data_IF_730229063926
#
_entry.id   IF_730229063926
#
_cell.length_a   1.000
_cell.length_b   1.000
_cell.length_c   1.000
_cell.angle_alpha   90.00
_cell.angle_beta   90.00
_cell.angle_gamma   90.00
#
_symmetry.space_group_name_H-M   'P 1'
#
loop_
_entity.id
_entity.type
_entity.pdbx_description
1 polymer ?
#
# COMPACT_ATOMS: atom_id res chain seq x y z
N UNK A 1 -15.73 20.82 -41.84
CA UNK A 1 -16.14 19.73 -41.00
C UNK A 1 -14.86 19.95 -39.48
N UNK A 2 -15.73 20.02 -38.06
CA UNK A 2 -14.88 20.38 -37.25
C UNK A 2 -15.23 19.37 -36.02
N UNK A 3 -14.50 18.50 -35.84
CA UNK A 3 -14.64 16.76 -34.98
C UNK A 3 -15.62 17.26 -33.25
N UNK A 4 -16.39 16.65 -33.60
CA UNK A 4 -17.39 16.46 -32.11
C UNK A 4 -16.57 14.62 -31.29
N UNK A 5 -15.75 14.87 -30.79
CA UNK A 5 -15.17 13.79 -29.92
C UNK A 5 -14.82 14.08 -28.48
N UNK A 6 -15.32 14.61 -27.98
CA UNK A 6 -15.35 14.29 -26.29
C UNK A 6 -16.68 14.66 -25.33
N UNK A 7 -17.71 13.83 -25.52
CA UNK A 7 -18.93 14.28 -25.03
C UNK A 7 -19.02 12.73 -24.30
N UNK A 8 -18.59 11.67 -24.90
CA UNK A 8 -19.34 10.21 -24.23
C UNK A 8 -18.97 10.19 -22.75
N UNK A 9 -17.87 10.62 -21.78
CA UNK A 9 -17.37 10.68 -20.64
C UNK A 9 -18.38 11.57 -19.59
N UNK A 10 -18.56 12.74 -20.17
CA UNK A 10 -19.28 13.53 -19.33
C UNK A 10 -20.97 13.14 -19.18
N UNK A 11 -21.53 12.47 -19.74
CA UNK A 11 -22.87 11.75 -20.11
C UNK A 11 -23.01 10.76 -19.30
N UNK A 12 -21.66 9.80 -18.51
CA UNK A 12 -21.79 8.80 -17.81
C UNK A 12 -22.08 8.96 -16.29
N UNK A 13 -21.31 10.04 -15.95
CA UNK A 13 -20.89 10.58 -14.75
C UNK A 13 -22.37 11.29 -13.82
N UNK A 14 -23.20 11.98 -14.81
CA UNK A 14 -24.69 12.60 -14.37
C UNK A 14 -25.76 11.69 -13.79
N UNK A 15 -25.71 10.56 -14.73
CA UNK A 15 -26.71 9.54 -13.82
C UNK A 15 -27.06 9.06 -12.90
N UNK A 16 -25.61 8.34 -12.44
CA UNK A 16 -24.99 7.77 -11.13
C UNK A 16 -25.05 8.61 -10.22
N UNK A 17 -25.26 10.08 -10.13
CA UNK A 17 -25.26 11.36 -9.11
C UNK A 17 -26.75 11.61 -8.82
N UNK A 18 -27.83 11.53 -9.94
CA UNK A 18 -28.70 11.47 -9.75
C UNK A 18 -29.55 10.34 -9.08
N UNK A 19 -28.88 9.23 -9.00
CA UNK A 19 -29.61 7.64 -8.97
C UNK A 19 -29.14 8.07 -7.47
N UNK A 20 -27.72 8.46 -7.21
CA UNK A 20 -27.62 8.44 -5.52
C UNK A 20 -28.62 9.39 -4.58
N UNK A 21 -28.65 10.59 -5.40
CA UNK A 21 -29.63 11.82 -5.06
C UNK A 21 -31.03 11.17 -4.60
N UNK A 22 -31.58 10.91 -6.07
CA UNK A 22 -33.18 9.94 -5.89
C UNK A 22 -33.27 8.81 -4.62
N UNK A 23 -32.02 8.61 -4.79
CA UNK A 23 -31.98 7.03 -3.59
C UNK A 23 -32.11 7.48 -2.18
N UNK A 24 -31.52 8.59 -1.95
CA UNK A 24 -31.32 8.89 -0.58
C UNK A 24 -32.60 9.92 -0.41
N UNK A 25 -33.77 10.44 -1.45
CA UNK A 25 -34.78 11.39 -1.15
C UNK A 25 -35.85 10.20 -1.07
N UNK A 26 -35.96 9.11 -1.93
CA UNK A 26 -36.76 7.91 -1.55
C UNK A 26 -36.99 7.28 0.40
N UNK A 27 -35.24 7.36 0.52
CA UNK A 27 -35.12 6.81 1.69
C UNK A 27 -35.72 7.70 3.13
N UNK A 28 -35.83 9.02 3.00
CA UNK A 28 -35.90 10.59 3.60
C UNK A 28 -37.26 10.27 3.60
N UNK A 29 -38.08 10.02 2.29
CA UNK A 29 -39.66 10.06 2.54
C UNK A 29 -40.84 9.05 3.28
N UNK A 30 -39.97 8.30 4.01
CA UNK A 30 -40.30 6.72 4.28
C UNK A 30 -40.86 7.14 5.84
N UNK A 31 -39.37 7.69 6.56
CA UNK A 31 -39.28 8.01 7.78
C UNK A 31 -39.71 9.57 8.18
N UNK A 32 -41.08 9.27 9.41
CA UNK A 32 -41.69 10.92 8.90
C UNK A 32 -41.52 11.48 10.03
N UNK A 33 -39.81 11.87 10.60
CA UNK A 33 -39.54 13.10 11.76
C UNK A 33 -38.18 13.47 11.39
N UNK A 34 -37.44 12.89 9.95
CA UNK A 34 -35.99 13.05 9.67
C UNK A 34 -35.84 14.85 8.28
N UNK A 35 -36.80 14.99 8.22
CA UNK A 35 -36.49 15.52 6.85
C UNK A 35 -35.87 17.72 7.28
N UNK A 36 -35.47 17.49 8.61
CA UNK A 36 -34.97 18.81 8.80
C UNK A 36 -33.07 18.36 8.67
N UNK A 37 -33.44 17.26 9.63
CA UNK A 37 -32.00 16.84 9.86
C UNK A 37 -31.06 16.24 8.65
N UNK A 38 -31.97 15.68 7.49
CA UNK A 38 -31.42 15.07 6.41
C UNK A 38 -31.27 16.65 5.26
N UNK A 39 -31.97 17.35 5.32
CA UNK A 39 -31.60 18.66 4.62
C UNK A 39 -30.65 19.62 5.05
N UNK A 40 -30.24 19.72 5.95
CA UNK A 40 -29.17 20.10 6.84
C UNK A 40 -27.79 19.05 7.00
N UNK A 41 -27.98 18.17 6.76
CA UNK A 41 -27.12 17.18 5.95
C UNK A 41 -26.47 17.26 4.90
N UNK A 42 -27.42 17.51 4.06
CA UNK A 42 -27.30 17.84 2.27
C UNK A 42 -26.59 18.92 2.09
N UNK A 43 -26.96 19.86 2.54
CA UNK A 43 -26.66 21.26 2.51
C UNK A 43 -25.37 21.15 3.00
N UNK A 44 -24.81 20.77 4.16
CA UNK A 44 -23.82 20.56 4.78
C UNK A 44 -22.59 20.05 3.85
N UNK A 45 -23.16 18.60 3.25
CA UNK A 45 -22.42 18.02 2.46
C UNK A 45 -21.84 18.69 0.84
N UNK A 46 -23.11 19.63 0.79
CA UNK A 46 -22.51 20.58 -0.68
C UNK A 46 -21.81 21.88 -0.05
N UNK A 47 -22.00 22.23 0.78
CA UNK A 47 -21.01 23.23 1.36
C UNK A 47 -19.69 22.76 1.60
N UNK A 48 -19.68 21.33 2.02
CA UNK A 48 -18.20 20.92 1.65
C UNK A 48 -17.51 20.38 0.01
N UNK A 49 -18.18 20.32 -0.63
CA UNK A 49 -17.91 19.62 -1.90
C UNK A 49 -17.41 20.98 -2.37
N UNK A 50 -18.14 22.27 -2.36
CA UNK A 50 -17.88 23.50 -2.65
C UNK A 50 -16.96 24.52 -2.17
N UNK A 51 -16.40 24.11 -1.04
CA UNK A 51 -15.37 24.88 -0.32
C UNK A 51 -14.21 25.09 -1.10
N UNK A 52 -13.29 25.89 -0.92
CA UNK A 52 -12.01 26.04 -1.46
C UNK A 52 -11.07 25.77 -0.89
N UNK A 53 -10.33 24.96 -0.63
CA UNK A 53 -9.35 23.73 0.03
C UNK A 53 -7.77 24.37 -0.50
N UNK A 54 -7.99 25.66 -0.82
CA UNK A 54 -6.82 25.84 -1.56
C UNK A 54 -5.84 26.35 0.27
N UNK A 55 -6.78 27.05 0.88
CA UNK A 55 -5.68 27.69 2.36
C UNK A 55 -5.18 26.27 3.30
N UNK A 56 -6.38 25.26 3.09
CA UNK A 56 -5.74 24.24 3.87
C UNK A 56 -4.57 23.42 3.21
N UNK A 57 -4.60 23.26 1.69
CA UNK A 57 -3.68 22.82 1.03
C UNK A 57 -1.97 23.57 1.34
N UNK A 58 -2.41 25.30 1.18
CA UNK A 58 -0.93 25.61 1.62
C UNK A 58 -0.76 25.93 2.97
N UNK A 59 -1.25 25.57 4.26
CA UNK A 59 -0.97 25.33 5.35
C UNK A 59 -0.36 23.80 5.34
N UNK A 60 -0.77 22.93 4.63
CA UNK A 60 0.04 21.29 4.57
C UNK A 60 1.51 21.40 4.15
N UNK A 61 1.82 22.51 3.02
CA UNK A 61 2.60 22.62 2.20
C UNK A 61 3.55 23.69 3.28
N UNK A 62 3.33 24.79 3.87
CA UNK A 62 3.56 25.20 4.94
C UNK A 62 4.17 24.57 6.35
N UNK A 63 3.54 23.05 6.21
CA UNK A 63 3.97 22.25 7.54
C UNK A 63 5.30 21.55 6.95
N UNK A 64 4.80 20.68 5.37
CA UNK A 64 5.90 20.02 5.18
C UNK A 64 7.57 20.71 4.93
N UNK A 65 7.06 22.16 4.56
CA UNK A 65 8.30 22.82 4.58
C UNK A 65 9.23 23.46 5.86
N UNK A 66 8.44 22.70 6.86
CA UNK A 66 9.03 23.40 8.08
C UNK A 66 10.00 22.21 8.66
N UNK A 67 9.72 20.75 8.33
CA UNK A 67 10.25 19.55 9.11
C UNK A 67 11.18 18.75 7.87
N UNK A 68 11.81 20.00 6.76
CA UNK A 68 12.94 19.59 6.45
C UNK A 68 14.63 19.29 7.53
N UNK A 69 14.31 18.02 8.11
CA UNK A 69 15.86 17.44 9.17
C UNK A 69 16.94 17.91 8.39
N UNK A 70 17.57 19.07 8.19
CA UNK A 70 18.99 19.14 8.37
C UNK A 70 19.98 18.12 8.92
N UNK A 71 20.63 17.64 8.48
CA UNK A 71 22.27 16.85 8.35
C UNK A 71 22.05 15.64 9.28
N UNK A 72 23.21 14.76 7.47
CA UNK A 72 24.03 13.96 7.96
C UNK A 72 23.44 12.78 7.11
N UNK A 73 24.88 12.63 5.84
CA UNK A 73 24.98 11.37 5.17
C UNK A 73 24.88 10.16 5.70
N UNK A 74 24.10 9.78 5.16
CA UNK A 74 23.76 8.08 4.79
C UNK A 74 23.33 7.72 3.69
N UNK A 75 22.87 7.72 2.16
CA UNK A 75 22.47 7.74 1.34
C UNK A 75 20.95 6.66 1.59
N UNK A 76 20.87 6.03 2.23
CA UNK A 76 19.52 4.98 2.65
C UNK A 76 18.59 6.14 3.77
N UNK A 77 17.56 6.72 3.25
CA UNK A 77 16.51 7.22 3.91
C UNK A 77 15.86 8.87 3.33
N UNK A 78 16.22 9.23 2.49
CA UNK A 78 15.93 10.46 1.93
C UNK A 78 14.29 9.55 0.78
N UNK A 79 13.18 10.49 1.51
CA UNK A 79 11.96 10.20 0.14
C UNK A 79 12.29 11.46 -0.49
N UNK A 80 11.64 11.26 -1.59
CA UNK A 80 11.00 12.16 -2.83
C UNK A 80 9.84 12.80 -2.02
N UNK A 81 9.29 13.92 -3.39
CA UNK A 81 7.85 13.76 -3.12
C UNK A 81 6.94 12.92 -3.04
N UNK A 82 6.17 12.72 -2.20
CA UNK A 82 4.81 12.35 -2.46
C UNK A 82 4.31 11.63 -3.50
N UNK A 83 4.02 10.48 -4.41
CA UNK A 83 3.81 11.02 -5.17
C UNK A 83 1.53 10.77 -5.54
N UNK A 84 1.21 11.25 -6.21
CA UNK A 84 0.03 11.56 -6.41
C UNK A 84 -0.78 9.87 -6.78
N UNK A 85 -1.84 9.46 -6.51
CA UNK A 85 -2.02 8.79 -6.63
C UNK A 85 -2.53 8.28 -8.31
N UNK A 86 -3.04 9.11 -8.96
CA UNK A 86 -2.22 8.94 -10.57
C UNK A 86 -0.78 8.32 -11.13
N UNK A 87 0.17 9.21 -9.98
CA UNK A 87 1.67 8.61 -10.07
C UNK A 87 1.88 7.51 -10.11
N UNK A 88 1.43 6.84 -8.56
CA UNK A 88 1.57 5.56 -8.33
C UNK A 88 0.61 4.24 -9.13
N UNK A 89 -0.08 4.83 -9.88
CA UNK A 89 -0.68 3.88 -10.54
C UNK A 89 -0.08 3.90 -11.68
N UNK A 90 0.50 4.65 -12.61
CA UNK A 90 1.09 4.91 -13.62
C UNK A 90 2.66 3.94 -13.34
N UNK A 91 3.59 4.23 -12.65
CA UNK A 91 4.71 3.95 -11.78
C UNK A 91 4.63 2.37 -12.14
N UNK A 92 3.43 1.56 -11.09
CA UNK A 92 3.46 0.56 -11.07
C UNK A 92 2.65 -0.54 -12.40
N UNK A 93 2.70 0.16 -12.93
CA UNK A 93 2.63 -0.39 -14.70
C UNK A 93 3.62 -1.52 -14.93
N UNK A 94 2.69 -2.88 -15.19
CA UNK A 94 4.04 -3.86 -16.11
C UNK A 94 4.80 -4.07 -14.51
N UNK A 95 4.45 -4.36 -13.16
CA UNK A 95 5.16 -4.59 -12.18
C UNK A 95 3.85 -5.66 -11.23
N UNK A 96 4.28 -6.59 -10.18
CA UNK A 96 3.30 -7.14 -9.46
C UNK A 96 4.25 -7.31 -8.04
N UNK A 97 3.23 -6.87 -7.26
CA UNK A 97 3.08 -6.85 -5.59
C UNK A 97 2.62 -8.29 -5.03
N UNK A 98 3.33 -8.94 -4.43
CA UNK A 98 2.50 -10.30 -3.62
C UNK A 98 3.52 -10.32 -2.24
N UNK A 99 1.77 -10.32 -1.60
CA UNK A 99 2.27 -10.00 0.22
C UNK A 99 1.38 -10.65 0.90
N UNK A 100 0.77 -9.98 2.06
CA UNK A 100 0.15 -10.75 3.22
C UNK A 100 -1.15 -9.44 2.84
N UNK A 101 -1.60 -9.63 4.22
CA UNK A 101 -2.77 -8.20 4.15
C UNK A 101 -2.13 -6.87 4.26
N UNK A 102 -0.66 -6.50 5.24
CA UNK A 102 -0.62 -4.82 4.48
C UNK A 102 -0.66 -4.46 3.31
N UNK A 103 0.10 -5.79 2.53
CA UNK A 103 -0.19 -5.66 1.18
C UNK A 103 -1.34 -5.77 0.00
N UNK A 104 -2.47 -6.42 0.61
CA UNK A 104 -4.02 -6.31 0.47
C UNK A 104 -4.47 -5.14 0.32
N UNK A 105 -4.01 -4.14 1.74
CA UNK A 105 -4.51 -2.97 1.66
C UNK A 105 -4.40 -2.00 0.81
N UNK A 106 -3.30 -2.39 -0.21
CA UNK A 106 -3.25 -1.52 -1.52
C UNK A 106 -4.31 -1.12 -1.94
N UNK A 107 -5.01 -2.81 -2.70
CA UNK A 107 -5.57 -3.04 -3.13
C UNK A 107 -7.18 -2.23 -2.85
N UNK A 108 -7.46 -2.80 -1.28
CA UNK A 108 -8.48 -2.47 -0.33
C UNK A 108 -8.59 -0.69 -0.16
N UNK A 109 -7.59 -0.01 -0.43
CA UNK A 109 -7.68 1.36 -0.31
C UNK A 109 -7.29 2.12 -1.73
N UNK A 110 -7.97 0.94 -2.77
CA UNK A 110 -8.17 1.82 -4.16
C UNK A 110 -6.49 2.21 -4.66
N UNK A 111 -5.19 2.55 -4.29
CA UNK A 111 -4.40 2.82 -4.75
C UNK A 111 -4.02 2.06 -5.97
N UNK A 112 -4.05 0.89 -6.04
CA UNK A 112 -3.54 -0.33 -7.09
C UNK A 112 -4.63 -1.25 -7.37
N UNK A 113 -4.95 -1.72 -8.96
CA UNK A 113 -5.37 -2.95 -9.07
C UNK A 113 -5.13 -4.25 -8.55
N UNK A 114 -6.05 -4.94 -7.94
CA UNK A 114 -6.08 -6.53 -8.04
C UNK A 114 -5.11 -7.56 -9.20
N UNK A 115 -4.76 -6.51 -10.27
CA UNK A 115 -4.49 -6.91 -11.33
C UNK A 115 -2.65 -6.71 -11.24
N UNK A 116 -2.55 -5.87 -9.96
CA UNK A 116 -0.88 -5.27 -9.40
C UNK A 116 -0.81 -6.21 -8.35
N UNK A 117 -1.61 -6.02 -7.36
CA UNK A 117 -1.77 -6.86 -6.68
C UNK A 117 -2.19 -7.83 -5.74
N UNK A 118 -1.50 -8.97 -5.56
CA UNK A 118 -1.58 -10.44 -5.55
C UNK A 118 -1.48 -11.18 -3.92
N UNK A 119 -2.31 -10.61 -3.14
CA UNK A 119 -2.02 -10.45 -1.90
C UNK A 119 -3.15 -11.33 -1.14
N UNK A 120 -2.99 -11.53 0.33
CA UNK A 120 -3.55 -12.29 1.01
C UNK A 120 -4.10 -12.54 2.15
N UNK A 121 -5.06 -11.79 2.65
CA UNK A 121 -5.24 -11.60 4.73
C UNK A 121 -4.59 -12.95 5.01
N UNK A 122 -3.49 -12.85 6.03
CA UNK A 122 -3.13 -13.86 6.74
C UNK A 122 -1.47 -14.61 5.98
N UNK A 123 -1.45 -14.15 4.84
CA UNK A 123 -0.64 -15.06 4.27
C UNK A 123 0.68 -15.25 4.58
N UNK A 124 1.29 -16.18 4.93
CA UNK A 124 2.97 -16.65 4.68
C UNK A 124 3.54 -16.95 3.86
N UNK A 125 4.66 -17.03 3.76
CA UNK A 125 5.72 -17.05 2.57
C UNK A 125 5.95 -18.22 2.09
N UNK A 126 5.52 -19.90 2.83
CA UNK A 126 5.38 -21.00 2.68
C UNK A 126 4.32 -21.38 2.10
N UNK A 127 3.29 -20.83 2.35
CA UNK A 127 1.65 -20.80 2.00
C UNK A 127 1.34 -20.34 0.71
N UNK A 128 2.13 -19.52 0.12
CA UNK A 128 2.31 -18.55 -1.10
C UNK A 128 2.34 -19.09 -2.41
N UNK A 129 2.43 -20.20 -2.41
CA UNK A 129 2.19 -20.97 -4.27
C UNK A 129 1.78 -20.56 -4.66
N UNK A 130 0.17 -20.54 -4.04
CA UNK A 130 -0.94 -20.19 -5.47
C UNK A 130 -0.57 -18.61 -5.77
N UNK A 131 -0.21 -17.69 -4.72
CA UNK A 131 -0.26 -16.19 -5.12
C UNK A 131 1.13 -16.44 -5.91
N UNK A 132 2.06 -16.69 -5.79
CA UNK A 132 3.09 -16.98 -6.51
C UNK A 132 3.09 -17.10 -8.14
N UNK A 133 2.17 -18.20 -8.06
CA UNK A 133 1.75 -18.88 -9.55
C UNK A 133 1.09 -17.58 -10.58
N UNK A 134 0.39 -17.23 -9.68
CA UNK A 134 -0.81 -15.96 -9.97
C UNK A 134 0.16 -15.01 -11.06
N UNK A 135 0.99 -14.56 -9.72
CA UNK A 135 2.08 -13.50 -10.05
C UNK A 135 2.65 -13.85 -11.43
N UNK A 136 3.51 -15.02 -11.09
CA UNK A 136 4.07 -15.50 -12.89
C UNK A 136 3.47 -15.24 -13.80
N UNK A 137 2.13 -15.62 -13.58
CA UNK A 137 1.35 -15.70 -14.97
C UNK A 137 1.01 -14.52 -15.96
N UNK A 138 1.08 -13.42 -14.77
CA UNK A 138 1.67 -11.73 -14.91
C UNK A 138 2.08 -11.32 -15.96
N UNK A 139 3.52 -12.36 -15.68
CA UNK A 139 4.84 -11.56 -16.50
C UNK A 139 5.48 -10.48 -16.33
N UNK A 140 5.39 -9.98 -14.89
CA UNK A 140 5.97 -8.76 -14.78
C UNK A 140 7.23 -8.39 -14.90
N UNK A 141 7.53 -7.48 -15.32
CA UNK A 141 9.04 -6.86 -15.57
C UNK A 141 9.65 -6.76 -13.84
N UNK A 142 9.04 -5.94 -12.96
CA UNK A 142 9.26 -6.47 -11.38
C UNK A 142 8.54 -7.15 -10.98
N UNK A 143 9.19 -7.54 -9.81
CA UNK A 143 8.34 -8.78 -9.06
C UNK A 143 8.83 -8.09 -7.19
N UNK A 144 7.98 -7.32 -7.01
CA UNK A 144 7.32 -7.40 -5.37
C UNK A 144 7.21 -7.95 -4.07
N UNK A 145 8.53 -8.61 -3.60
CA UNK A 145 7.94 -9.38 -2.25
C UNK A 145 7.63 -8.88 -1.06
N UNK A 146 6.36 -8.64 -0.04
CA UNK A 146 6.20 -8.47 0.86
C UNK A 146 5.29 -9.71 2.18
N UNK A 147 6.48 -10.27 2.74
CA UNK A 147 5.75 -11.06 3.83
C UNK A 147 6.68 -11.03 5.12
N UNK A 148 6.26 -11.47 5.93
CA UNK A 148 6.80 -11.93 7.68
C UNK A 148 6.15 -11.61 8.33
N UNK A 149 5.31 -10.80 8.60
CA UNK A 149 4.71 -10.19 9.91
C UNK A 149 3.78 -11.53 10.42
N UNK A 150 3.03 -12.31 9.37
CA UNK A 150 2.66 -13.26 10.18
C UNK A 150 3.70 -14.89 10.43
N UNK A 151 4.66 -14.86 9.79
CA UNK A 151 6.10 -15.38 9.53
C UNK A 151 6.45 -15.41 10.71
N UNK A 152 6.72 -14.25 11.38
CA UNK A 152 7.28 -14.49 12.48
C UNK A 152 6.51 -15.10 13.82
N UNK A 153 5.19 -15.38 13.76
CA UNK A 153 4.71 -16.10 14.92
C UNK A 153 4.71 -17.74 14.54
N UNK A 154 4.94 -18.39 13.89
CA UNK A 154 5.30 -19.61 13.29
C UNK A 154 6.82 -19.97 13.06
N UNK A 155 7.64 -19.23 12.97
CA UNK A 155 9.04 -19.56 12.83
C UNK A 155 9.61 -19.49 14.50
N UNK A 156 9.13 -18.12 15.01
CA UNK A 156 9.39 -17.70 16.40
C UNK A 156 11.14 -18.30 16.28
N UNK A 157 11.31 -16.89 15.89
CA UNK A 157 12.63 -16.74 16.02
C UNK A 157 13.74 -17.63 15.13
N UNK A 158 13.66 -18.54 14.60
CA UNK A 158 14.29 -19.64 13.37
C UNK A 158 14.41 -18.87 12.16
N UNK A 159 14.65 -17.44 11.91
CA UNK A 159 15.25 -16.68 10.69
C UNK A 159 15.41 -17.70 9.34
N UNK A 160 16.25 -18.96 9.96
CA UNK A 160 17.00 -19.90 8.71
C UNK A 160 15.75 -20.98 8.29
N UNK A 161 14.63 -21.16 8.83
CA UNK A 161 13.46 -21.73 8.46
C UNK A 161 13.07 -20.70 7.19
N UNK A 162 12.52 -19.36 8.16
CA UNK A 162 12.13 -18.73 6.95
C UNK A 162 12.67 -18.33 5.55
N UNK A 163 13.42 -18.03 5.90
CA UNK A 163 14.72 -18.05 4.60
C UNK A 163 14.71 -19.03 3.57
N UNK A 164 14.59 -20.26 4.37
CA UNK A 164 14.75 -21.38 3.21
C UNK A 164 13.49 -21.70 2.45
N UNK A 165 12.42 -21.24 2.86
CA UNK A 165 10.73 -20.80 2.54
C UNK A 165 10.86 -19.82 1.39
N UNK A 166 11.51 -18.41 1.46
CA UNK A 166 11.51 -17.55 0.74
C UNK A 166 12.88 -18.13 -0.40
N UNK A 167 13.57 -18.62 -0.37
CA UNK A 167 14.32 -19.13 -1.02
C UNK A 167 13.41 -19.96 -2.26
N UNK A 168 12.71 -20.86 -1.75
CA UNK A 168 11.89 -22.08 -3.04
C UNK A 168 11.14 -20.75 -3.98
N UNK A 169 10.41 -19.98 -3.28
CA UNK A 169 9.95 -18.97 -3.79
C UNK A 169 10.13 -18.14 -4.98
N UNK A 170 11.09 -17.93 -4.48
CA UNK A 170 12.54 -16.90 -4.90
C UNK A 170 12.97 -17.67 -6.57
N UNK A 171 13.16 -18.93 -5.99
CA UNK A 171 13.66 -20.03 -7.34
C UNK A 171 13.32 -20.39 -7.97
N UNK A 172 11.63 -20.32 -7.83
CA UNK A 172 10.44 -20.62 -8.35
C UNK A 172 10.27 -18.96 -9.66
N UNK A 173 10.22 -18.22 -8.88
CA UNK A 173 10.24 -16.28 -9.72
C UNK A 173 11.20 -16.68 -10.98
N UNK A 174 12.48 -16.98 -10.38
CA UNK A 174 13.81 -16.67 -11.27
C UNK A 174 13.71 -17.64 -12.23
N UNK A 175 13.32 -19.23 -12.12
CA UNK A 175 13.27 -20.10 -12.82
C UNK A 175 12.34 -19.84 -13.82
N UNK A 176 10.91 -19.32 -13.43
CA UNK A 176 9.94 -18.80 -14.27
C UNK A 176 10.24 -17.49 -15.62
N UNK A 177 10.24 -16.78 -14.67
CA UNK A 177 11.06 -14.78 -15.31
C UNK A 177 12.31 -15.19 -15.21
N UNK A 178 13.67 -15.44 -16.20
CA UNK A 178 14.85 -15.03 -15.57
C UNK A 178 15.32 -13.55 -15.29
N UNK A 179 14.01 -12.51 -16.56
CA UNK A 179 15.06 -11.27 -16.61
C UNK A 179 14.18 -10.07 -15.70
N UNK A 180 13.36 -11.13 -14.90
CA UNK A 180 12.47 -10.24 -13.74
C UNK A 180 13.43 -9.72 -12.44
N UNK A 181 13.03 -8.32 -12.52
CA UNK A 181 14.09 -8.11 -11.11
C UNK A 181 13.27 -8.12 -10.23
N UNK A 182 13.62 -9.31 -8.68
CA UNK A 182 13.00 -9.20 -7.14
C UNK A 182 13.60 -8.37 -6.42
N UNK A 183 12.14 -7.48 -5.79
CA UNK A 183 12.54 -6.66 -4.67
C UNK A 183 11.87 -7.64 -3.87
N UNK A 184 12.42 -6.93 -2.30
CA UNK A 184 12.00 -8.10 -1.30
C UNK A 184 11.85 -6.66 -0.03
N UNK A 185 10.51 -6.61 0.00
CA UNK A 185 10.43 -5.39 1.37
C UNK A 185 10.97 -6.23 2.97
N UNK A 186 11.06 -4.91 3.97
CA UNK A 186 11.23 -5.67 4.94
C UNK A 186 9.83 -6.00 5.28
N UNK A 187 10.27 -6.42 6.48
CA UNK A 187 9.28 -6.35 7.35
C UNK A 187 9.21 -5.26 8.64
N UNK A 188 8.23 -4.58 8.43
CA UNK A 188 7.89 -3.11 9.60
C UNK A 188 7.79 -3.80 10.98
N UNK A 189 8.57 -2.35 11.33
CA UNK A 189 8.74 -2.74 13.06
C UNK A 189 7.04 -2.79 13.43
N UNK A 190 6.75 -3.47 14.60
CA UNK A 190 5.71 -3.80 15.44
C UNK A 190 5.75 -3.05 16.78
N UNK A 191 4.33 -2.31 16.91
CA UNK A 191 4.31 -1.65 18.39
C UNK A 191 4.41 -2.65 19.28
N UNK A 192 4.98 -2.25 20.70
CA UNK A 192 5.51 -3.01 22.03
C UNK A 192 4.26 -3.42 22.20
N UNK A 193 3.30 -2.70 22.16
CA UNK A 193 1.59 -3.52 22.45
C UNK A 193 0.85 -4.89 22.00
N UNK A 194 1.68 -4.90 20.59
CA UNK A 194 1.68 -5.93 19.69
C UNK A 194 2.84 -7.39 20.17
N UNK A 195 3.83 -6.88 20.64
CA UNK A 195 4.50 -7.47 21.34
C UNK A 195 4.37 -8.21 22.09
N UNK A 196 3.74 -8.00 23.32
CA UNK A 196 3.37 -7.95 24.83
C UNK A 196 2.40 -9.18 24.64
N UNK A 197 1.35 -9.23 23.73
CA UNK A 197 0.25 -10.06 23.21
C UNK A 197 1.18 -11.36 22.28
N UNK A 198 1.86 -10.94 21.43
CA UNK A 198 3.09 -12.18 21.10
C UNK A 198 4.26 -11.98 20.96
N UNK A 199 5.38 -12.22 21.83
CA UNK A 199 6.54 -12.22 21.97
C UNK A 199 7.24 -12.42 20.83
N UNK A 200 7.12 -13.38 19.53
CA UNK A 200 7.57 -13.84 18.46
C UNK A 200 7.50 -12.79 17.31
N UNK A 201 6.87 -11.67 17.78
CA UNK A 201 6.69 -10.61 16.85
C UNK A 201 8.00 -9.96 16.81
N UNK A 202 8.57 -9.78 18.20
CA UNK A 202 9.72 -9.00 18.49
C UNK A 202 11.17 -9.46 17.45
N UNK A 203 11.14 -10.61 17.01
CA UNK A 203 12.19 -10.97 15.86
C UNK A 203 12.04 -10.58 14.58
N UNK A 204 11.18 -9.35 14.32
CA UNK A 204 10.84 -8.60 13.10
C UNK A 204 12.99 -8.23 12.83
N UNK A 205 13.67 -7.71 13.12
CA UNK A 205 14.61 -7.05 13.08
C UNK A 205 15.78 -7.95 12.68
N UNK A 206 15.86 -9.10 13.44
CA UNK A 206 16.49 -10.26 12.96
C UNK A 206 16.21 -11.30 11.67
N UNK A 207 14.77 -10.92 11.25
CA UNK A 207 14.23 -11.41 10.18
C UNK A 207 14.62 -10.36 8.93
N UNK A 208 14.74 -9.75 9.22
CA UNK A 208 15.15 -8.42 8.31
C UNK A 208 16.80 -8.40 7.89
N UNK A 209 17.79 -8.30 9.24
CA UNK A 209 18.92 -8.73 9.02
C UNK A 209 19.18 -10.51 8.04
N UNK A 210 18.54 -11.23 8.35
CA UNK A 210 18.31 -12.59 7.37
C UNK A 210 17.66 -12.61 5.93
N UNK A 211 16.91 -11.65 5.43
CA UNK A 211 16.37 -11.07 4.51
C UNK A 211 17.47 -10.03 3.58
N UNK A 212 17.91 -9.47 4.24
CA UNK A 212 18.95 -8.21 3.69
C UNK A 212 19.85 -9.15 3.07
N UNK A 213 20.86 -10.26 4.16
CA UNK A 213 22.13 -11.17 3.64
C UNK A 213 21.54 -11.82 2.68
N UNK A 214 20.20 -12.43 2.56
CA UNK A 214 19.48 -13.75 1.46
C UNK A 214 19.52 -12.72 0.41
N UNK A 215 19.00 -11.83 0.08
CA UNK A 215 18.95 -10.96 -0.98
C UNK A 215 20.20 -10.58 -2.00
N UNK A 216 21.39 -10.28 -1.41
CA UNK A 216 22.84 -10.38 -1.92
C UNK A 216 22.87 -11.60 -2.12
N UNK A 217 22.87 -12.99 -1.12
CA UNK A 217 23.23 -14.21 -1.97
C UNK A 217 22.05 -14.65 -3.06
N UNK A 218 20.97 -13.97 -3.65
CA UNK A 218 20.40 -15.00 -4.80
C UNK A 218 20.28 -13.68 -5.47
N UNK A 219 20.87 -12.11 -5.66
CA UNK A 219 20.53 -11.64 -6.77
C UNK A 219 19.21 -10.64 -6.64
N UNK A 220 18.99 -10.39 -5.18
CA UNK A 220 17.67 -9.54 -4.95
C UNK A 220 17.87 -8.50 -4.61
N UNK A 221 16.69 -7.07 -4.64
CA UNK A 221 17.13 -6.06 -4.14
C UNK A 221 16.28 -6.02 -2.75
N UNK A 222 17.11 -5.95 -1.45
CA UNK A 222 15.94 -5.29 -0.52
C UNK A 222 15.95 -3.83 -0.36
N UNK A 223 14.36 -3.97 0.17
CA UNK A 223 13.85 -2.45 0.49
C UNK A 223 13.93 -2.21 2.10
N UNK A 224 14.62 -1.40 2.49
CA UNK A 224 14.31 -1.23 3.90
C UNK A 224 13.34 -0.44 3.79
N UNK A 225 12.44 -0.50 4.54
CA UNK A 225 10.81 0.90 4.80
C UNK A 225 10.81 0.95 6.30
N UNK A 226 11.53 0.18 6.70
CA UNK A 226 11.20 -0.04 8.38
C UNK A 226 11.35 1.55 9.78
N UNK A 227 12.30 2.76 8.40
CA UNK A 227 12.15 4.12 9.01
C UNK A 227 10.91 5.09 8.28
N UNK A 228 9.67 4.72 7.59
CA UNK A 228 8.72 5.01 6.74
C UNK A 228 7.65 5.12 8.13
N UNK A 229 8.10 4.35 9.14
CA UNK A 229 6.82 4.15 10.12
C UNK A 229 7.11 5.08 11.45
N UNK A 230 5.86 5.66 11.61
CA UNK A 230 5.71 6.44 12.69
C UNK A 230 4.57 5.64 14.00
N UNK A 231 4.57 6.22 14.93
CA UNK A 231 3.60 5.55 16.15
C UNK A 231 2.47 6.36 15.61
N UNK A 232 1.97 7.06 14.70
CA UNK A 232 0.62 7.97 14.47
C UNK A 232 -0.13 6.75 12.88
N UNK A 233 1.08 5.74 12.51
CA UNK A 233 0.58 4.96 11.30
C UNK A 233 0.10 3.61 11.49
N UNK A 234 0.35 3.43 12.55
CA UNK A 234 -0.77 2.01 13.11
C UNK A 234 -1.97 1.54 13.13
N UNK A 235 -2.87 0.86 12.59
CA UNK A 235 -4.31 0.46 13.43
C UNK A 235 -4.24 -0.01 15.20
N UNK A 236 -4.96 0.13 16.02
CA UNK A 236 -4.93 -0.06 16.99
C UNK A 236 -4.43 -1.62 17.61
N UNK A 237 -4.32 -2.31 16.61
CA UNK A 237 -3.31 -3.26 16.78
C UNK A 237 -1.77 -3.52 17.01
N UNK A 238 -1.45 -2.56 16.69
CA UNK A 238 -0.39 -2.06 16.37
C UNK A 238 0.64 -3.27 15.48
N UNK A 239 -0.23 -3.95 14.18
CA UNK A 239 1.06 -4.24 13.24
C UNK A 239 0.53 -3.33 12.10
N UNK A 240 -0.95 -3.50 11.67
CA UNK A 240 -1.40 -3.17 10.80
C UNK A 240 -1.31 -1.36 10.47
N UNK A 241 -1.26 -0.70 9.01
CA UNK A 241 -1.01 0.02 9.01
C UNK A 241 -2.29 1.00 8.69
N UNK A 242 -2.33 2.12 9.27
CA UNK A 242 -3.59 3.36 8.67
C UNK A 242 -3.37 3.79 7.05
N UNK A 243 -4.22 4.47 6.56
CA UNK A 243 -4.66 4.43 4.94
C UNK A 243 -2.99 5.85 4.89
N UNK A 244 -2.96 6.38 5.17
CA UNK A 244 -1.55 7.04 5.17
C UNK A 244 -0.05 6.54 5.11
N UNK A 245 0.05 5.83 5.41
CA UNK A 245 0.99 4.78 5.45
C UNK A 245 1.55 4.61 3.96
N UNK A 246 0.33 3.78 3.28
CA UNK A 246 0.50 3.54 2.01
C UNK A 246 0.98 4.27 0.54
N UNK A 247 0.64 5.79 0.70
CA UNK A 247 1.54 6.54 -0.64
C UNK A 247 2.78 6.71 -0.01
N UNK A 248 3.49 6.81 0.94
CA UNK A 248 4.46 6.83 1.63
C UNK A 248 5.59 5.56 0.75
N UNK A 249 4.83 4.55 1.42
CA UNK A 249 5.57 3.35 0.95
C UNK A 249 5.41 2.80 -0.63
N UNK A 250 4.18 3.32 -1.23
CA UNK A 250 4.36 2.86 -2.40
C UNK A 250 5.26 4.16 -3.32
N UNK A 251 5.58 5.07 -3.05
CA UNK A 251 6.32 5.73 -3.49
C UNK A 251 8.04 5.81 -3.27
N UNK A 252 8.03 5.21 -1.93
CA UNK A 252 9.62 4.50 -1.67
C UNK A 252 10.13 3.28 -2.44
N UNK A 253 8.74 2.54 -2.67
CA UNK A 253 9.04 1.29 -3.67
C UNK A 253 9.41 2.14 -4.73
N UNK A 254 8.58 3.18 -5.56
CA UNK A 254 9.19 3.30 -6.63
C UNK A 254 10.25 3.82 -6.74
N UNK A 255 10.30 4.48 -6.38
CA UNK A 255 12.01 5.21 -6.30
C UNK A 255 13.00 4.05 -5.89
N UNK A 256 12.92 3.24 -4.89
CA UNK A 256 14.14 2.36 -5.19
C UNK A 256 14.13 1.12 -5.85
N UNK A 257 12.83 1.04 -6.83
CA UNK A 257 12.54 0.66 -8.01
C UNK A 257 13.37 1.27 -9.52
N UNK A 258 13.21 2.17 -9.24
CA UNK A 258 13.46 3.33 -10.97
C UNK A 258 12.62 3.34 -11.81
N UNK A 259 11.15 3.10 -10.70
CA UNK A 259 10.14 3.69 -11.46
C UNK A 259 9.58 5.27 -11.81
N UNK A 260 9.80 6.07 -10.88
CA UNK A 260 9.70 7.12 -10.94
C UNK A 260 11.09 7.76 -10.61
#
# INVERSE_FOLDING_TARGET
MKNIKNNKTILAVIPAVVVLAAGVAFFCSRSGNTDKQCQETVERLQKLETADISSIEDEIRALSEKEKPTGSDSEEGVLGDILTDVQIKQAFQGTVIVGDSITESIAEYGFLDTSIVVAKLGLRIDDADDQINTAISLNPSIFFLSFGANDLEIYNGDSSAFIDAYRVKVKQIQNALPDTAIYINSILPIQQSAIDQSPALAYYDSFNQALRDFCDEMGCTFIDDTFLVDESMYEPDGEHMVYNYYPTWLTYMAERAGLV
#
